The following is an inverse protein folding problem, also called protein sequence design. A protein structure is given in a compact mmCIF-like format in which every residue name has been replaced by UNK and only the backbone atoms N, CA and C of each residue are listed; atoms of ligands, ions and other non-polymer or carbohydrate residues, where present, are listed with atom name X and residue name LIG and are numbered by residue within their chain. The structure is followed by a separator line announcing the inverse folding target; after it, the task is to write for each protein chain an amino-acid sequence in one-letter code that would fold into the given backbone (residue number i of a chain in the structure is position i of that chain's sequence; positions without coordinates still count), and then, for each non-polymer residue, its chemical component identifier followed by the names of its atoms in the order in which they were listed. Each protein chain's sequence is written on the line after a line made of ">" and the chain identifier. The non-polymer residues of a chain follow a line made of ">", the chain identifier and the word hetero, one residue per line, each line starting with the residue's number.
data_IF_015367215586
#
_entry.id   IF_015367215586
#
_cell.length_a   1.000
_cell.length_b   1.000
_cell.length_c   1.000
_cell.angle_alpha   90.00
_cell.angle_beta   90.00
_cell.angle_gamma   90.00
#
_symmetry.space_group_name_H-M   'P 1'
#
loop_
_entity.id
_entity.type
_entity.pdbx_description
1 polymer ?
#
# COMPACT_ATOMS: atom_id res chain seq x y z
N UNK A 1 21.99 22.73 40.23
CA UNK A 1 22.23 23.21 38.38
C UNK A 1 23.85 23.07 38.40
N UNK A 2 24.01 22.61 37.03
CA UNK A 2 25.30 22.90 36.13
C UNK A 2 25.77 23.73 35.95
N UNK A 3 26.87 24.99 36.23
CA UNK A 3 26.95 26.20 35.79
C UNK A 3 28.01 25.87 34.17
N UNK A 4 26.64 26.12 33.31
CA UNK A 4 27.05 26.54 31.86
C UNK A 4 28.25 27.79 31.61
N UNK A 5 28.81 27.71 30.89
CA UNK A 5 30.16 28.99 30.32
C UNK A 5 29.74 29.22 29.01
N UNK A 6 29.37 30.57 27.94
CA UNK A 6 29.76 30.20 27.05
C UNK A 6 30.70 31.24 26.33
N UNK A 7 31.86 30.48 25.75
CA UNK A 7 32.73 31.55 25.18
C UNK A 7 33.27 31.09 23.82
N UNK A 8 33.71 32.23 23.10
CA UNK A 8 33.66 32.59 22.12
C UNK A 8 35.24 32.31 21.63
N UNK A 9 35.57 31.48 20.32
CA UNK A 9 36.72 30.74 19.99
C UNK A 9 36.82 30.91 18.44
N UNK A 10 38.16 32.24 17.70
CA UNK A 10 38.01 32.11 16.44
C UNK A 10 38.61 30.74 15.89
N UNK A 11 37.90 31.11 14.70
CA UNK A 11 38.33 29.91 14.17
C UNK A 11 39.20 29.75 13.35
N UNK A 12 39.89 28.43 12.74
CA UNK A 12 41.45 27.65 12.49
C UNK A 12 42.45 28.15 13.54
N UNK A 13 42.58 28.29 14.59
CA UNK A 13 43.34 28.51 15.58
C UNK A 13 44.11 26.86 16.01
N UNK A 14 43.62 25.85 15.51
CA UNK A 14 44.68 24.34 15.80
C UNK A 14 44.10 23.68 16.91
N UNK A 15 42.81 24.28 17.76
CA UNK A 15 41.60 24.05 18.26
C UNK A 15 40.79 22.82 17.77
N UNK A 16 41.15 21.16 18.10
CA UNK A 16 41.17 20.31 17.53
C UNK A 16 39.70 19.82 18.32
N UNK A 17 39.01 20.26 19.10
CA UNK A 17 37.88 20.07 18.99
C UNK A 17 36.91 21.16 18.05
N UNK A 18 37.11 22.46 18.06
CA UNK A 18 36.32 23.65 17.34
C UNK A 18 36.60 23.02 15.59
N UNK A 19 37.93 22.53 15.15
CA UNK A 19 38.01 22.20 13.84
C UNK A 19 37.13 20.93 13.50
N UNK A 20 36.98 20.26 14.60
CA UNK A 20 35.96 18.98 13.98
C UNK A 20 34.90 19.46 14.01
N UNK A 21 34.11 20.31 14.90
CA UNK A 21 33.12 21.11 14.90
C UNK A 21 32.78 21.75 13.69
N UNK A 22 33.74 22.62 12.83
CA UNK A 22 33.59 23.25 11.84
C UNK A 22 33.82 22.31 10.37
N UNK A 23 34.93 21.25 9.98
CA UNK A 23 34.45 19.69 9.60
C UNK A 23 33.29 19.79 9.60
N UNK A 24 32.50 19.13 10.85
CA UNK A 24 31.28 18.55 10.50
C UNK A 24 30.53 19.45 10.35
N UNK A 25 30.38 21.03 10.58
CA UNK A 25 29.26 21.79 9.65
C UNK A 25 29.27 21.29 8.19
N UNK A 26 30.34 22.20 7.65
CA UNK A 26 31.00 21.98 6.47
C UNK A 26 30.86 20.44 5.92
N UNK A 27 30.47 19.57 6.20
CA UNK A 27 30.20 18.19 5.64
C UNK A 27 28.56 18.44 5.97
N UNK A 28 27.92 18.54 6.78
CA UNK A 28 26.62 18.99 6.89
C UNK A 28 25.97 19.93 5.99
N UNK A 29 26.23 21.13 5.61
CA UNK A 29 26.13 22.23 4.73
C UNK A 29 25.79 21.65 3.28
N UNK A 30 27.22 20.58 2.97
CA UNK A 30 27.30 19.92 1.50
C UNK A 30 26.14 18.88 1.27
N UNK A 31 25.44 18.31 2.44
CA UNK A 31 24.70 17.64 1.89
C UNK A 31 23.57 18.37 1.58
N UNK A 32 22.48 17.26 0.31
CA UNK A 32 21.54 17.71 -0.72
C UNK A 32 20.05 17.82 0.45
N UNK A 33 19.74 19.17 0.95
CA UNK A 33 18.90 19.44 1.79
C UNK A 33 17.14 19.10 0.22
N UNK A 34 16.56 18.48 1.46
CA UNK A 34 15.30 18.02 0.61
C UNK A 34 14.75 19.83 0.90
N UNK A 35 13.98 20.05 -0.57
CA UNK A 35 13.66 21.91 -0.32
C UNK A 35 12.56 21.24 0.46
N UNK A 36 13.02 22.42 1.56
CA UNK A 36 11.45 22.56 3.22
C UNK A 36 10.26 23.30 2.56
N UNK A 37 9.61 22.48 1.22
CA UNK A 37 8.46 22.85 0.92
C UNK A 37 7.64 21.86 1.70
N UNK A 38 6.40 22.51 2.74
CA UNK A 38 5.53 21.80 2.90
C UNK A 38 5.11 20.94 2.13
N UNK A 39 4.47 19.82 2.74
CA UNK A 39 4.33 19.34 2.09
C UNK A 39 2.48 18.82 2.21
N UNK A 40 1.91 19.30 1.05
CA UNK A 40 0.48 19.80 1.22
C UNK A 40 -0.45 18.14 1.97
N UNK A 41 -1.46 18.45 3.13
CA UNK A 41 -2.08 17.90 3.52
C UNK A 41 -2.72 16.63 2.50
N UNK A 42 -3.24 17.10 1.42
CA UNK A 42 -3.70 15.99 0.40
C UNK A 42 -2.53 15.09 0.17
N UNK A 43 -1.38 15.64 -0.18
CA UNK A 43 -1.06 14.44 -0.74
C UNK A 43 -0.19 13.82 0.38
N UNK A 44 0.26 14.10 1.53
CA UNK A 44 0.11 13.28 2.72
C UNK A 44 -0.86 12.26 2.89
N UNK A 45 -2.18 12.87 2.92
CA UNK A 45 -3.48 12.06 3.05
C UNK A 45 -2.84 10.71 1.78
N UNK A 46 -3.53 11.55 0.56
CA UNK A 46 -3.90 10.40 -0.42
C UNK A 46 -2.55 9.63 -0.53
N UNK A 47 -1.38 9.63 -0.18
CA UNK A 47 -0.04 8.95 0.17
C UNK A 47 -0.10 7.76 1.16
N UNK A 48 -0.56 7.81 2.30
CA UNK A 48 -1.22 7.49 3.35
C UNK A 48 -2.77 6.10 3.21
N UNK A 49 -3.24 6.55 2.34
CA UNK A 49 -4.81 6.13 1.58
C UNK A 49 -3.63 4.88 0.46
N UNK A 50 -3.17 5.61 -0.57
CA UNK A 50 -2.01 4.34 -0.91
C UNK A 50 -1.23 3.31 -0.32
N UNK A 51 -0.72 3.87 0.45
CA UNK A 51 -0.19 2.84 1.32
C UNK A 51 -1.27 1.59 1.95
N UNK A 52 -2.27 2.24 2.75
CA UNK A 52 -3.11 1.51 3.40
C UNK A 52 -3.55 0.68 2.35
N UNK A 53 -3.74 1.16 0.63
CA UNK A 53 -4.87 0.19 0.05
C UNK A 53 -4.03 -0.99 -0.41
N UNK A 54 -2.73 -0.69 -0.78
CA UNK A 54 -1.39 -1.93 -1.28
C UNK A 54 -1.28 -2.26 -0.07
N UNK A 55 -1.33 -2.07 1.07
CA UNK A 55 -1.04 -3.40 2.37
C UNK A 55 -2.15 -3.87 2.27
N UNK A 56 -3.17 -3.39 1.95
CA UNK A 56 -4.83 -4.59 2.03
C UNK A 56 -4.77 -5.60 0.83
N UNK A 57 -4.55 -5.01 -0.05
CA UNK A 57 -4.35 -5.94 -1.19
C UNK A 57 -3.00 -7.29 -1.55
N UNK A 58 -2.09 -6.39 -1.06
CA UNK A 58 -0.92 -7.39 -0.47
C UNK A 58 -1.62 -8.59 0.61
N UNK A 59 -2.28 -8.32 1.79
CA UNK A 59 -2.77 -9.36 3.24
C UNK A 59 -3.73 -10.15 2.05
N UNK A 60 -4.21 -9.42 1.58
CA UNK A 60 -5.30 -10.33 0.99
C UNK A 60 -5.02 -11.22 -0.03
N UNK A 61 -3.82 -11.06 -0.91
CA UNK A 61 -3.38 -11.98 -1.95
C UNK A 61 -2.56 -13.00 -1.29
N UNK A 62 -1.82 -12.75 -0.10
CA UNK A 62 -0.86 -14.02 0.93
C UNK A 62 -2.15 -14.50 1.74
N UNK A 63 -3.68 -14.23 1.80
CA UNK A 63 -4.87 -14.80 2.42
C UNK A 63 -5.49 -16.15 1.48
N UNK A 64 -5.52 -15.83 0.27
CA UNK A 64 -6.25 -16.21 -0.54
C UNK A 64 -5.52 -16.85 -1.42
N UNK A 65 -3.98 -17.18 -1.11
CA UNK A 65 -3.14 -17.83 -2.34
C UNK A 65 -3.36 -19.08 -2.91
N UNK A 66 -4.02 -20.08 -1.56
CA UNK A 66 -4.46 -21.46 -2.06
C UNK A 66 -6.01 -21.57 -2.44
N UNK A 67 -6.49 -20.11 -2.49
CA UNK A 67 -8.07 -20.25 -2.78
C UNK A 67 -8.32 -20.44 -5.05
N UNK A 68 -9.03 -21.18 -4.51
CA UNK A 68 -9.59 -21.53 -6.15
C UNK A 68 -10.00 -20.49 -6.71
N UNK A 69 -10.20 -19.50 -5.96
CA UNK A 69 -10.81 -18.26 -6.84
C UNK A 69 -9.96 -16.94 -6.86
N UNK A 70 -8.50 -17.02 -6.61
CA UNK A 70 -7.64 -15.93 -6.55
C UNK A 70 -7.06 -15.30 -7.81
N UNK A 71 -7.41 -16.13 -8.74
CA UNK A 71 -7.38 -14.63 -10.05
C UNK A 71 -8.37 -13.88 -10.09
N UNK A 72 -9.51 -13.74 -9.41
CA UNK A 72 -10.52 -12.83 -8.83
C UNK A 72 -9.45 -11.44 -8.80
N UNK A 73 -9.53 -10.85 -10.10
CA UNK A 73 -8.39 -9.08 -9.79
C UNK A 73 -9.66 -8.63 -8.32
N UNK A 74 -8.58 -7.98 -7.25
CA UNK A 74 -9.25 -7.31 -6.61
C UNK A 74 -10.04 -5.68 -7.51
N UNK A 75 -9.08 -5.39 -8.64
CA UNK A 75 -9.39 -4.38 -9.20
C UNK A 75 -10.69 -4.65 -9.53
N UNK A 76 -11.48 -5.44 -10.38
CA UNK A 76 -12.42 -5.74 -10.74
C UNK A 76 -13.81 -5.60 -10.37
N UNK A 77 -13.32 -5.78 -8.72
CA UNK A 77 -14.65 -5.57 -7.63
C UNK A 77 -14.66 -4.43 -7.15
N UNK A 78 -13.70 -3.47 -6.99
CA UNK A 78 -13.69 -2.37 -6.19
C UNK A 78 -14.48 -1.40 -6.33
N UNK A 79 -14.66 -0.64 -4.88
CA UNK A 79 -15.55 0.80 -4.70
C UNK A 79 -17.37 0.74 -5.34
N UNK A 80 -17.69 -0.40 -5.68
CA UNK A 80 -19.14 -0.60 -5.75
C UNK A 80 -20.02 -0.80 -4.69
N UNK A 81 -21.26 -0.52 -4.38
CA UNK A 81 -21.98 -0.84 -3.32
C UNK A 81 -21.75 -2.40 -2.94
N UNK A 82 -21.96 -2.65 -1.77
CA UNK A 82 -21.48 -4.00 -1.68
C UNK A 82 -22.50 -5.43 -2.31
N UNK A 83 -23.74 -4.56 -2.37
CA UNK A 83 -24.61 -5.84 -3.45
C UNK A 83 -23.98 -6.11 -4.78
N UNK A 84 -23.69 -4.82 -5.53
CA UNK A 84 -22.76 -5.22 -6.63
C UNK A 84 -21.02 -5.93 -6.58
N UNK A 85 -20.30 -5.54 -5.90
CA UNK A 85 -19.56 -6.27 -5.59
C UNK A 85 -19.74 -7.53 -5.23
N UNK A 86 -20.82 -8.19 -4.21
CA UNK A 86 -20.67 -9.39 -3.95
C UNK A 86 -21.61 -9.89 -5.54
N UNK A 87 -22.14 -9.11 -6.24
CA UNK A 87 -22.86 -9.59 -7.11
C UNK A 87 -22.21 -10.62 -8.42
N UNK A 88 -20.97 -9.25 -8.40
CA UNK A 88 -19.83 -9.04 -9.64
C UNK A 88 -18.39 -10.86 -9.43
N UNK A 89 -18.57 -10.73 -7.79
CA UNK A 89 -17.59 -11.81 -7.46
C UNK A 89 -18.32 -13.15 -7.64
N UNK A 90 -19.99 -12.92 -7.09
CA UNK A 90 -20.32 -14.65 -7.83
C UNK A 90 -20.30 -15.11 -9.04
N UNK A 91 -20.65 -13.70 -9.77
CA UNK A 91 -20.67 -13.94 -11.64
C UNK A 91 -19.08 -14.42 -11.59
N UNK A 92 -18.19 -13.78 -10.92
CA UNK A 92 -16.69 -14.31 -11.64
C UNK A 92 -16.28 -15.58 -11.05
N UNK A 93 -16.53 -15.58 -9.75
CA UNK A 93 -16.20 -17.15 -9.80
C UNK A 93 -17.26 -18.29 -9.98
N UNK A 94 -18.05 -18.21 -10.74
CA UNK A 94 -18.86 -19.07 -11.20
C UNK A 94 -20.16 -19.64 -9.55
N UNK A 95 -19.95 -18.59 -8.66
CA UNK A 95 -21.36 -19.02 -7.52
C UNK A 95 -22.69 -18.52 -7.48
N UNK A 96 -23.03 -18.13 -8.60
CA UNK A 96 -24.21 -18.45 -9.11
C UNK A 96 -24.92 -18.80 -9.83
N UNK A 97 -26.22 -18.83 -10.04
CA UNK A 97 -27.11 -20.12 -11.10
C UNK A 97 -27.10 -19.89 -12.32
N UNK A 98 -26.42 -18.81 -13.20
CA UNK A 98 -26.06 -18.68 -14.19
C UNK A 98 -26.10 -19.53 -15.20
N UNK A 99 -24.98 -20.28 -15.00
CA UNK A 99 -24.76 -21.58 -15.82
C UNK A 99 -25.88 -22.76 -15.90
N UNK A 100 -26.06 -22.81 -14.72
CA UNK A 100 -27.40 -23.83 -14.65
C UNK A 100 -28.57 -23.00 -15.57
N UNK A 101 -29.20 -21.62 -15.25
CA UNK A 101 -30.06 -21.52 -16.58
C UNK A 101 -29.99 -21.39 -17.69
N UNK A 102 -28.28 -20.98 -18.26
CA UNK A 102 -28.21 -21.10 -19.64
C UNK A 102 -27.86 -22.59 -20.27
N UNK A 103 -27.54 -23.48 -19.36
CA UNK A 103 -27.73 -24.93 -19.59
C UNK A 103 -29.56 -25.63 -20.30
N UNK A 104 -30.17 -24.83 -18.98
CA UNK A 104 -31.33 -25.38 -19.76
C UNK A 104 -32.09 -24.66 -20.42
N UNK A 105 -31.67 -23.88 -21.16
CA UNK A 105 -32.40 -22.84 -22.46
C UNK A 105 -31.00 -23.20 -23.74
N UNK A 106 -30.33 -24.52 -23.19
CA UNK A 106 -29.56 -25.03 -24.59
C UNK A 106 -28.63 -24.14 -24.95
N UNK A 107 -28.19 -22.54 -24.69
CA UNK A 107 -27.47 -22.12 -25.07
C UNK A 107 -25.85 -22.74 -24.13
N UNK A 108 -25.76 -23.33 -23.44
CA UNK A 108 -24.49 -23.30 -22.83
C UNK A 108 -24.04 -25.03 -22.91
N UNK A 109 -23.49 -25.96 -23.42
CA UNK A 109 -23.42 -27.12 -23.72
C UNK A 109 -22.33 -27.98 -22.12
N UNK A 110 -21.31 -27.18 -21.33
CA UNK A 110 -20.91 -27.43 -20.30
C UNK A 110 -21.43 -27.26 -18.79
N UNK A 111 -21.56 -28.16 -17.87
CA UNK A 111 -22.27 -28.21 -16.59
C UNK A 111 -21.44 -27.82 -15.86
N UNK A 112 -21.41 -26.22 -15.72
CA UNK A 112 -20.35 -25.60 -15.04
C UNK A 112 -21.25 -25.36 -13.43
N UNK A 113 -21.54 -26.53 -12.72
CA UNK A 113 -21.66 -26.50 -11.73
C UNK A 113 -21.18 -27.23 -10.22
N UNK A 114 -19.76 -27.03 -11.06
CA UNK A 114 -18.77 -27.97 -10.05
C UNK A 114 -17.86 -26.60 -9.00
N UNK A 115 -18.15 -25.44 -8.50
CA UNK A 115 -17.29 -25.15 -7.52
C UNK A 115 -18.13 -24.73 -6.65
N UNK A 116 -19.81 -25.11 -6.53
CA UNK A 116 -20.32 -24.86 -5.20
C UNK A 116 -20.01 -25.71 -4.06
N UNK A 117 -19.45 -26.98 -3.96
CA UNK A 117 -19.04 -27.95 -2.65
C UNK A 117 -17.84 -28.02 -2.55
N UNK A 118 -16.92 -27.28 -2.91
CA UNK A 118 -15.58 -28.05 -2.58
C UNK A 118 -14.61 -27.13 -1.47
N UNK A 119 -15.75 -26.24 -1.17
CA UNK A 119 -14.88 -24.74 0.47
C UNK A 119 -15.92 -24.91 1.41
N UNK A 120 -16.60 -26.00 2.40
CA UNK A 120 -16.70 -26.07 3.57
C UNK A 120 -15.76 -26.12 4.64
#
# INVERSE_FOLDING_TARGET
>A
GKRIVLQWVPGHCGLQGNEQADFLAKRGANLLQHPNTATSYWKIKLFLKNLCTSNSLRDLQTRTALKNWRRVSPSSILDKPRRDAVAAFRLTTGHDCLAAHLHRLGIFTELFAHYAILEK
#
